data_IF_014251596198
#
_entry.id   IF_014251596198
#
_cell.length_a   1.000
_cell.length_b   1.000
_cell.length_c   1.000
_cell.angle_alpha   90.00
_cell.angle_beta   90.00
_cell.angle_gamma   90.00
#
_symmetry.space_group_name_H-M   'P 1'
#
loop_
_entity.id
_entity.type
_entity.pdbx_description
1 polymer ?
#
# COMPACT_ATOMS: atom_id res chain seq x y z
N UNK A 1 -19.43 12.12 27.90
CA UNK A 1 -18.23 11.84 27.96
C UNK A 1 -17.78 11.17 26.44
N UNK A 2 -17.87 11.95 25.68
CA UNK A 2 -17.13 11.61 24.01
C UNK A 2 -15.96 11.15 24.28
N UNK A 3 -15.24 9.47 23.83
CA UNK A 3 -14.45 8.86 23.67
C UNK A 3 -14.03 9.69 22.52
N UNK A 4 -12.89 10.52 22.42
CA UNK A 4 -12.04 10.45 21.32
C UNK A 4 -11.37 10.01 20.51
N UNK A 5 -10.58 8.54 21.47
CA UNK A 5 -9.83 7.86 20.55
C UNK A 5 -10.26 7.59 18.95
N UNK A 6 -9.37 7.93 18.07
CA UNK A 6 -9.86 6.94 17.10
C UNK A 6 -10.33 5.44 16.46
N UNK A 7 -11.22 5.10 16.41
CA UNK A 7 -11.95 3.73 16.04
C UNK A 7 -10.16 2.84 15.41
N UNK A 8 -9.74 2.09 16.34
CA UNK A 8 -9.23 0.98 15.74
C UNK A 8 -9.31 0.61 14.07
N UNK A 9 -8.38 0.99 13.04
CA UNK A 9 -8.01 0.27 11.74
C UNK A 9 -8.69 -1.21 11.84
N UNK A 10 -9.70 -0.79 11.22
CA UNK A 10 -10.01 -2.39 10.53
C UNK A 10 -9.62 -2.98 8.94
N UNK A 11 -8.64 -4.10 9.51
CA UNK A 11 -7.21 -4.35 8.19
C UNK A 11 -8.10 -5.78 7.58
N UNK A 12 -8.09 -5.96 6.47
CA UNK A 12 -7.76 -7.20 5.74
C UNK A 12 -6.30 -7.64 5.46
N UNK A 13 -6.06 -8.60 5.53
CA UNK A 13 -4.74 -9.00 5.24
C UNK A 13 -4.71 -9.74 3.99
N UNK A 14 -3.30 -9.52 2.95
CA UNK A 14 -3.40 -10.27 1.91
C UNK A 14 -2.13 -10.71 1.41
N UNK A 15 -2.08 -12.42 0.85
CA UNK A 15 -1.07 -12.81 0.82
C UNK A 15 -0.86 -13.37 -0.42
N UNK A 16 0.04 -13.53 -1.46
CA UNK A 16 0.26 -14.49 -2.56
C UNK A 16 1.15 -15.84 -2.38
N UNK A 17 0.45 -17.03 -2.28
CA UNK A 17 1.16 -17.91 -2.00
C UNK A 17 1.80 -18.52 -2.45
N UNK A 18 2.71 -18.88 -2.41
CA UNK A 18 4.08 -19.27 -3.38
C UNK A 18 4.11 -20.89 -3.66
N UNK A 19 3.56 -21.64 -4.75
CA UNK A 19 3.36 -23.23 -4.42
C UNK A 19 5.22 -23.28 -5.13
N UNK A 20 6.04 -23.24 -3.98
CA UNK A 20 7.98 -22.98 -3.06
C UNK A 20 7.93 -24.35 -2.36
N UNK A 21 7.97 -26.01 -3.17
CA UNK A 21 8.00 -26.80 -1.98
C UNK A 21 9.12 -26.79 -1.23
N UNK A 22 9.95 -25.59 -1.07
CA UNK A 22 10.94 -25.44 -0.48
C UNK A 22 10.63 -24.18 1.30
N UNK A 23 9.62 -23.85 0.75
CA UNK A 23 9.41 -22.81 2.34
C UNK A 23 9.29 -23.59 3.08
N UNK A 24 9.62 -23.33 4.31
CA UNK A 24 9.80 -23.52 5.90
C UNK A 24 8.36 -22.93 6.20
N UNK A 25 7.69 -22.16 5.93
CA UNK A 25 6.79 -21.61 6.06
C UNK A 25 5.55 -21.23 5.24
N UNK A 26 3.99 -22.21 4.92
CA UNK A 26 3.01 -21.46 4.37
C UNK A 26 2.26 -20.22 4.52
N UNK A 27 1.44 -19.67 3.39
CA UNK A 27 1.01 -18.54 3.46
C UNK A 27 0.39 -18.29 4.75
N UNK A 28 -0.36 -19.19 5.30
CA UNK A 28 -1.50 -19.02 6.63
C UNK A 28 -0.55 -18.78 7.82
N UNK A 29 0.93 -19.25 7.93
CA UNK A 29 1.56 -19.63 9.00
C UNK A 29 2.45 -17.74 8.78
N UNK A 30 2.73 -17.40 7.13
CA UNK A 30 2.97 -15.74 7.18
C UNK A 30 1.81 -14.65 7.96
N UNK A 31 0.82 -15.02 7.44
CA UNK A 31 -0.45 -14.32 7.96
C UNK A 31 -0.73 -14.26 9.11
N UNK A 32 -0.45 -15.34 10.00
CA UNK A 32 -0.58 -15.39 11.27
C UNK A 32 0.26 -14.42 12.07
N UNK A 33 1.18 -14.65 11.78
CA UNK A 33 2.45 -13.98 12.18
C UNK A 33 1.77 -12.20 11.66
N UNK A 34 1.88 -11.55 10.47
CA UNK A 34 1.34 -10.40 10.13
C UNK A 34 0.19 -9.91 10.65
N UNK A 35 -0.28 -10.71 11.52
CA UNK A 35 -1.89 -10.29 12.23
C UNK A 35 -1.48 -9.98 13.47
N UNK A 36 -0.23 -11.10 13.78
CA UNK A 36 -0.27 -9.83 15.49
C UNK A 36 1.23 -9.09 15.15
N UNK A 37 1.78 -8.42 14.39
CA UNK A 37 2.32 -7.28 14.04
C UNK A 37 0.97 -6.30 13.80
N UNK A 38 0.24 -6.38 12.92
CA UNK A 38 -1.04 -5.83 12.58
C UNK A 38 -1.64 -5.53 13.83
N UNK A 39 -1.95 -6.28 15.04
CA UNK A 39 -2.33 -5.76 16.42
C UNK A 39 -1.45 -4.79 17.50
N UNK A 40 0.01 -5.05 17.12
CA UNK A 40 1.01 -4.35 17.79
C UNK A 40 1.00 -2.87 17.39
N UNK A 41 0.53 -3.02 16.02
CA UNK A 41 0.43 -1.29 15.64
C UNK A 41 -1.15 -0.64 15.75
N UNK A 42 -1.90 -1.67 16.45
CA UNK A 42 -3.55 -0.91 16.70
C UNK A 42 -4.25 -0.99 15.60
N UNK A 43 -3.98 -1.92 14.65
CA UNK A 43 -5.15 -2.82 13.84
C UNK A 43 -5.96 -3.72 14.36
N UNK A 44 -7.15 -3.73 13.77
CA UNK A 44 -7.86 -4.81 14.33
C UNK A 44 -8.24 -5.50 12.63
N UNK A 45 -7.64 -6.62 12.67
CA UNK A 45 -7.63 -7.67 11.68
C UNK A 45 -9.32 -8.26 11.53
N UNK A 46 -9.37 -8.17 10.83
CA UNK A 46 -11.39 -8.55 10.42
C UNK A 46 -11.10 -9.74 9.07
N UNK A 47 -10.01 -10.34 8.85
CA UNK A 47 -9.82 -11.24 7.85
C UNK A 47 -8.76 -11.82 7.00
N UNK A 48 -8.76 -12.32 6.14
CA UNK A 48 -7.56 -12.78 5.49
C UNK A 48 -7.68 -13.17 3.99
N UNK A 49 -7.21 -13.00 3.18
CA UNK A 49 -7.37 -12.91 1.51
C UNK A 49 -6.15 -13.43 0.60
N UNK A 50 -6.10 -14.44 0.58
CA UNK A 50 -4.52 -15.83 0.04
C UNK A 50 -4.90 -15.95 -1.65
N UNK A 51 -4.06 -15.68 -2.53
CA UNK A 51 -4.11 -16.30 -3.88
C UNK A 51 -2.73 -16.91 -3.94
N UNK A 52 -3.06 -17.97 -4.22
CA UNK A 52 -1.92 -19.15 -5.04
C UNK A 52 -1.59 -18.27 -6.72
N UNK A 53 -0.47 -18.38 -6.63
CA UNK A 53 0.31 -18.07 -7.63
C UNK A 53 1.74 -18.44 -7.85
N UNK A 54 2.42 -18.45 -9.03
CA UNK A 54 3.64 -18.71 -9.00
C UNK A 54 4.40 -17.45 -8.77
N UNK A 55 4.03 -16.47 -9.25
CA UNK A 55 4.81 -14.92 -8.40
C UNK A 55 3.16 -14.34 -8.43
N UNK A 56 3.86 -13.03 -8.07
CA UNK A 56 3.36 -12.04 -7.37
C UNK A 56 2.65 -11.28 -9.00
N UNK A 57 1.62 -10.89 -8.75
CA UNK A 57 0.85 -10.17 -10.33
C UNK A 57 1.73 -8.74 -9.95
N UNK A 58 2.11 -8.25 -11.02
CA UNK A 58 3.11 -6.84 -11.32
C UNK A 58 2.23 -5.79 -11.09
N UNK A 59 1.36 -6.35 -11.52
CA UNK A 59 0.14 -4.90 -11.13
C UNK A 59 -0.85 -4.63 -9.75
N UNK A 60 -1.59 -6.02 -9.40
CA UNK A 60 -1.94 -5.65 -8.00
C UNK A 60 -1.68 -6.92 -6.73
N UNK A 61 -0.34 -7.46 -7.35
CA UNK A 61 0.22 -8.22 -6.75
C UNK A 61 -0.85 -9.68 -6.31
N UNK A 62 -1.88 -9.64 -5.74
CA UNK A 62 -2.84 -10.85 -5.93
C UNK A 62 -3.63 -11.05 -7.60
N UNK A 63 -3.65 -10.24 -8.76
CA UNK A 63 -4.38 -10.35 -9.53
C UNK A 63 -5.47 -9.23 -9.55
N UNK A 64 -5.91 -9.33 -10.64
CA UNK A 64 -7.11 -8.17 -10.90
C UNK A 64 -8.29 -8.99 -10.60
N UNK A 65 -8.71 -10.19 -10.63
CA UNK A 65 -9.69 -10.46 -10.48
C UNK A 65 -9.80 -11.14 -8.40
N UNK A 66 -8.57 -11.36 -8.15
CA UNK A 66 -8.84 -11.95 -6.16
C UNK A 66 -9.11 -10.35 -5.95
N UNK A 67 -7.99 -9.51 -6.50
CA UNK A 67 -8.22 -7.68 -6.25
C UNK A 67 -9.72 -7.34 -5.82
N UNK A 68 -10.49 -7.99 -6.97
CA UNK A 68 -11.91 -7.09 -6.71
C UNK A 68 -12.54 -8.21 -5.68
N UNK A 69 -12.31 -9.30 -5.59
CA UNK A 69 -12.80 -9.91 -4.53
C UNK A 69 -12.32 -9.56 -3.23
N UNK A 70 -11.13 -8.97 -2.80
CA UNK A 70 -10.85 -8.74 -1.87
C UNK A 70 -11.59 -7.34 -1.56
N UNK A 71 -11.56 -6.42 -2.59
CA UNK A 71 -12.15 -4.98 -2.44
C UNK A 71 -13.74 -5.28 -2.07
N UNK A 72 -14.55 -6.54 -2.46
CA UNK A 72 -16.12 -6.64 -2.21
C UNK A 72 -15.90 -7.29 -0.77
N UNK A 73 -14.94 -8.18 -0.17
CA UNK A 73 -14.48 -8.43 1.48
C UNK A 73 -14.46 -7.32 1.90
N UNK A 74 -13.76 -6.43 1.50
CA UNK A 74 -12.77 -5.51 2.43
C UNK A 74 -14.71 -4.19 2.70
N UNK A 75 -15.50 -4.41 1.58
CA UNK A 75 -16.46 -3.02 1.81
C UNK A 75 -17.75 -4.14 2.52
N UNK A 76 -17.72 -5.51 2.35
CA UNK A 76 -18.83 -6.18 3.10
C UNK A 76 -18.20 -6.13 4.51
N UNK A 77 -16.90 -5.93 4.75
CA UNK A 77 -16.75 -6.27 6.76
C UNK A 77 -16.40 -4.60 6.99
N UNK A 78 -16.38 -3.14 6.44
CA UNK A 78 -15.94 -2.24 6.43
C UNK A 78 -15.06 -1.88 6.89
N UNK A 79 -13.90 -3.14 5.97
CA UNK A 79 -12.15 -2.41 6.11
C UNK A 79 -11.92 -1.40 5.52
N UNK A 80 -11.04 -0.42 6.16
CA UNK A 80 -10.35 0.78 5.93
C UNK A 80 -9.01 0.28 5.56
N UNK A 81 -8.44 -0.55 5.76
CA UNK A 81 -7.14 -1.18 5.64
C UNK A 81 -6.46 -2.05 5.05
N UNK A 82 -5.64 -2.26 4.26
CA UNK A 82 -5.18 -3.49 3.40
C UNK A 82 -3.61 -3.93 3.98
N UNK A 83 -3.56 -4.89 4.12
CA UNK A 83 -2.10 -5.28 4.38
C UNK A 83 -1.43 -6.25 4.12
N UNK A 84 -0.69 -6.03 3.01
CA UNK A 84 0.02 -7.09 2.15
C UNK A 84 1.64 -7.69 2.53
N UNK A 85 1.48 -9.07 3.32
CA UNK A 85 2.38 -9.89 3.64
C UNK A 85 3.90 -10.29 2.91
N UNK A 86 4.17 -9.54 1.45
CA UNK A 86 5.10 -8.83 0.80
C UNK A 86 5.39 -7.53 0.67
N UNK A 87 6.38 -7.02 0.78
CA UNK A 87 6.87 -5.62 0.16
C UNK A 87 6.38 -5.40 -0.92
N UNK A 88 5.66 -4.24 -1.57
CA UNK A 88 4.98 -3.70 -2.94
C UNK A 88 5.71 -3.15 -3.59
N UNK A 89 5.53 -3.22 -5.01
CA UNK A 89 6.19 -2.56 -5.63
C UNK A 89 5.65 -0.43 -5.20
N UNK A 90 5.55 0.54 -5.83
CA UNK A 90 5.20 1.65 -5.58
C UNK A 90 3.96 1.67 -6.66
N UNK A 91 4.04 0.50 -7.75
CA UNK A 91 2.68 0.78 -8.94
C UNK A 91 1.82 -0.49 -8.22
N UNK A 92 2.08 -1.31 -7.64
CA UNK A 92 1.07 -2.30 -7.51
C UNK A 92 0.40 -1.58 -5.85
N UNK A 93 1.08 -0.82 -5.10
CA UNK A 93 0.16 -0.28 -4.27
C UNK A 93 -0.39 0.35 -4.62
N UNK A 94 -0.07 1.46 -5.36
CA UNK A 94 -1.38 2.27 -6.46
C UNK A 94 -2.29 1.80 -6.86
N UNK A 95 -2.21 0.32 -7.57
CA UNK A 95 -2.88 -0.24 -8.26
C UNK A 95 -4.44 -1.10 -7.25
N UNK A 96 -3.96 -1.47 -6.20
CA UNK A 96 -4.73 -2.28 -4.92
C UNK A 96 -5.26 -1.04 -4.64
N UNK A 97 -4.67 0.37 -3.98
CA UNK A 97 -5.21 1.21 -3.10
C UNK A 97 -6.87 1.62 -4.45
N UNK A 98 -6.72 2.12 -5.44
CA UNK A 98 -7.25 2.50 -6.87
C UNK A 98 -8.46 1.18 -6.85
N UNK A 99 -8.15 -0.07 -6.81
CA UNK A 99 -9.30 -1.31 -7.25
C UNK A 99 -10.14 -1.19 -5.48
N UNK A 100 -9.41 -1.14 -4.78
CA UNK A 100 -10.13 -1.71 -3.63
C UNK A 100 -11.26 -0.61 -2.48
N UNK A 101 -10.03 0.85 -3.00
CA UNK A 101 -10.63 2.42 -2.35
C UNK A 101 -10.24 1.93 -0.63
N UNK A 102 -9.39 1.33 -0.48
CA UNK A 102 -8.86 1.01 0.93
C UNK A 102 -7.03 1.73 1.21
N UNK A 103 -6.20 2.64 1.83
CA UNK A 103 -5.42 2.67 2.44
C UNK A 103 -5.00 1.09 2.37
N UNK A 104 -3.74 1.13 1.56
CA UNK A 104 -2.49 0.19 1.77
C UNK A 104 -1.38 0.07 1.82
N UNK A 105 -0.77 -0.50 3.18
CA UNK A 105 0.62 -0.91 3.74
C UNK A 105 1.26 -2.88 3.34
N UNK A 106 2.17 -2.81 3.39
CA UNK A 106 3.36 -3.95 2.99
C UNK A 106 3.53 -3.89 4.51
N UNK A 107 4.44 -5.05 3.92
CA UNK A 107 4.81 -5.70 5.54
C UNK A 107 5.94 -4.94 6.29
N UNK A 108 6.93 -3.97 4.81
CA UNK A 108 7.67 -3.49 5.25
C UNK A 108 7.35 -2.15 6.13
N UNK A 109 5.86 -1.35 5.49
CA UNK A 109 5.64 -0.06 6.09
C UNK A 109 5.19 -0.47 7.35
N UNK A 110 4.53 -1.51 7.92
CA UNK A 110 3.99 -2.27 8.97
C UNK A 110 4.91 -2.34 10.12
N UNK A 111 6.05 -2.47 9.61
CA UNK A 111 7.67 -2.63 10.65
C UNK A 111 7.89 -1.41 11.06
N UNK A 112 7.97 -0.65 10.19
CA UNK A 112 8.50 0.66 10.26
C UNK A 112 7.47 1.87 11.23
N UNK A 113 6.36 1.76 10.91
CA UNK A 113 5.05 2.36 11.81
C UNK A 113 5.04 1.62 13.43
N UNK A 114 5.47 0.27 13.62
CA UNK A 114 5.79 -0.43 14.84
C UNK A 114 7.12 0.03 15.42
N UNK A 115 8.26 0.36 15.11
CA UNK A 115 9.40 0.81 15.33
C UNK A 115 9.41 2.49 15.75
N UNK A 116 8.63 3.29 14.93
CA UNK A 116 7.93 4.11 15.29
C UNK A 116 7.50 4.56 16.49
N UNK A 117 6.58 4.08 16.67
CA UNK A 117 5.80 3.45 18.44
C UNK A 117 6.60 3.05 19.53
N UNK A 118 7.72 2.76 18.85
CA UNK A 118 8.77 2.11 19.68
C UNK A 118 10.27 2.73 20.08
N UNK A 119 10.13 3.80 19.06
CA UNK A 119 11.43 4.26 19.36
C UNK A 119 11.46 5.66 20.21
N UNK A 120 12.04 5.40 21.32
CA UNK A 120 12.40 5.97 22.97
C UNK A 120 13.57 7.07 22.55
N UNK A 121 14.30 6.72 22.10
CA UNK A 121 16.09 7.53 21.99
C UNK A 121 15.89 8.03 20.95
N UNK A 122 16.70 9.67 20.88
CA UNK A 122 17.16 10.60 20.02
C UNK A 122 17.23 9.88 18.91
N UNK A 123 18.64 9.09 18.79
CA UNK A 123 19.18 8.06 17.88
C UNK A 123 17.99 6.84 17.18
N UNK A 124 17.51 6.22 18.01
CA UNK A 124 16.77 5.60 17.71
C UNK A 124 15.57 5.79 16.80
N UNK A 125 14.94 7.21 17.21
CA UNK A 125 13.79 8.01 16.35
C UNK A 125 14.34 8.48 15.05
N UNK A 126 15.50 9.04 14.83
CA UNK A 126 15.96 8.99 13.65
C UNK A 126 16.73 8.45 12.63
N UNK A 127 16.92 7.22 13.21
CA UNK A 127 17.09 5.88 12.37
C UNK A 127 16.01 5.48 11.51
N UNK A 128 14.53 5.64 12.21
CA UNK A 128 13.29 4.87 12.22
C UNK A 128 12.79 6.24 11.40
N UNK A 129 13.25 7.32 11.48
CA UNK A 129 12.64 8.46 10.60
C UNK A 129 13.21 8.57 9.06
N UNK A 130 14.72 8.15 9.00
CA UNK A 130 15.58 8.00 8.06
C UNK A 130 14.59 6.57 7.27
N UNK A 131 14.59 5.38 8.18
CA UNK A 131 14.32 4.35 7.07
C UNK A 131 12.98 4.47 6.28
N UNK A 132 11.98 4.82 7.09
CA UNK A 132 11.17 5.61 6.97
C UNK A 132 10.81 6.52 5.74
N UNK A 133 11.52 7.81 5.12
CA UNK A 133 11.96 8.60 4.45
C UNK A 133 12.36 7.85 3.09
N UNK A 134 13.39 6.97 3.02
CA UNK A 134 13.65 5.90 1.98
C UNK A 134 13.09 5.16 1.61
N UNK A 135 12.01 4.73 2.39
CA UNK A 135 10.51 3.87 2.11
C UNK A 135 9.56 4.67 1.35
N UNK A 136 9.14 6.15 1.63
CA UNK A 136 8.34 7.04 1.18
C UNK A 136 8.63 7.34 -0.05
N UNK A 137 9.99 7.82 -0.39
CA UNK A 137 10.75 8.83 -1.29
C UNK A 137 10.08 8.04 -2.66
N UNK A 138 10.38 6.95 -2.93
CA UNK A 138 10.17 6.16 -4.33
C UNK A 138 8.61 6.00 -4.43
N UNK A 139 7.52 6.01 -3.46
CA UNK A 139 6.10 5.81 -3.65
C UNK A 139 4.94 7.38 -3.88
N UNK A 140 6.45 8.78 -3.15
CA UNK A 140 6.08 9.96 -3.29
C UNK A 140 5.96 10.41 -4.69
N UNK A 141 7.35 10.43 -5.46
CA UNK A 141 7.83 10.62 -6.60
C UNK A 141 6.26 10.19 -7.46
N UNK A 142 5.71 9.03 -7.57
CA UNK A 142 5.34 8.46 -8.74
C UNK A 142 3.95 8.90 -8.53
N UNK A 143 3.48 9.63 -7.79
CA UNK A 143 2.36 10.05 -6.72
C UNK A 143 1.85 11.63 -7.75
N UNK A 144 2.88 12.14 -8.31
CA UNK A 144 2.51 13.22 -8.91
C UNK A 144 1.62 13.10 -10.19
N UNK A 145 1.43 11.98 -10.92
CA UNK A 145 0.62 11.85 -12.01
C UNK A 145 -0.79 12.10 -11.62
N UNK A 146 -1.06 11.29 -10.01
CA UNK A 146 -2.49 11.96 -9.91
C UNK A 146 -2.88 13.27 -9.45
N UNK A 147 -2.00 13.91 -8.61
CA UNK A 147 -2.02 15.27 -8.32
C UNK A 147 -2.16 16.05 -9.95
N UNK A 148 -1.49 15.92 -11.30
CA UNK A 148 -1.53 16.32 -12.35
C UNK A 148 -2.78 15.97 -13.09
N UNK A 149 -3.67 15.02 -12.66
CA UNK A 149 -4.85 14.77 -13.28
C UNK A 149 -6.06 15.41 -12.53
N UNK A 150 -5.80 15.89 -10.81
CA UNK A 150 -6.58 16.15 -10.08
C UNK A 150 -6.71 18.00 -10.70
N UNK A 151 -4.97 18.67 -10.88
CA UNK A 151 -4.65 19.78 -11.30
C UNK A 151 -5.16 20.30 -13.07
N UNK A 152 -5.26 19.28 -13.92
CA UNK A 152 -5.97 19.42 -15.29
C UNK A 152 -7.45 19.55 -15.40
N UNK A 153 -7.93 19.96 -14.54
CA UNK A 153 -9.39 19.98 -14.45
C UNK A 153 -10.08 21.37 -14.75
N UNK A 154 -8.99 22.58 -14.32
CA UNK A 154 -9.04 23.89 -14.14
C UNK A 154 -8.64 24.76 -16.00
N UNK A 155 -8.95 23.90 -16.73
CA UNK A 155 -8.65 24.94 -17.85
C UNK A 155 -9.78 24.87 -18.72
N UNK A 156 -10.80 25.94 -18.89
CA UNK A 156 -12.20 25.64 -19.04
C UNK A 156 -12.35 25.77 -20.60
N UNK A 157 -13.60 25.14 -21.22
CA UNK A 157 -13.86 25.40 -22.71
C UNK A 157 -13.66 26.85 -23.31
N UNK A 158 -12.76 27.16 -24.09
CA UNK A 158 -12.84 28.24 -24.62
C UNK A 158 -11.68 27.84 -26.39
N UNK A 159 -12.27 27.71 -27.18
CA UNK A 159 -11.36 27.77 -28.44
C UNK A 159 -10.11 28.39 -28.86
N UNK A 160 -10.05 28.45 -30.25
CA UNK A 160 -8.57 29.37 -31.21
C UNK A 160 -7.38 29.00 -30.93
N UNK A 161 -6.90 27.89 -31.78
CA UNK A 161 -5.79 28.51 -32.17
C UNK A 161 -4.31 28.89 -31.80
N UNK A 162 -3.30 28.19 -32.05
CA UNK A 162 -1.75 28.78 -31.29
C UNK A 162 -1.07 27.40 -31.29
N UNK A 163 -0.19 27.09 -32.88
CA UNK A 163 1.03 26.06 -32.41
C UNK A 163 2.16 27.29 -32.01
N UNK A 164 3.15 26.50 -31.51
CA UNK A 164 4.50 27.50 -30.93
C UNK A 164 4.34 26.29 -29.43
N UNK A 165 5.41 25.21 -29.03
CA UNK A 165 6.79 25.11 -29.64
C UNK A 165 7.69 24.94 -28.15
N UNK A 166 8.08 23.53 -27.58
CA UNK A 166 9.19 23.29 -27.09
C UNK A 166 8.97 21.79 -26.82
N UNK A 167 9.83 21.23 -27.65
CA UNK A 167 10.67 20.09 -27.41
C UNK A 167 12.16 20.26 -27.19
N UNK A 168 12.46 19.44 -25.58
CA UNK A 168 13.74 19.83 -25.45
C UNK A 168 14.36 18.83 -24.35
N UNK A 169 15.39 18.23 -24.13
CA UNK A 169 15.93 17.17 -24.33
C UNK A 169 16.46 16.14 -23.91
N UNK A 170 16.16 15.12 -24.35
CA UNK A 170 16.78 13.44 -22.92
C UNK A 170 17.79 13.65 -22.84
N UNK A 171 18.47 13.58 -21.17
CA UNK A 171 19.41 12.25 -21.27
C UNK A 171 19.46 11.51 -20.62
N UNK A 172 19.44 10.16 -21.26
CA UNK A 172 19.77 8.93 -20.55
C UNK A 172 21.09 8.72 -20.29
N UNK A 173 21.62 8.39 -18.91
CA UNK A 173 22.81 7.52 -18.59
C UNK A 173 22.40 6.84 -17.70
#
# INVERSE_FOLDING_TARGET
MIDLRPAPERALLIAVDRDDPNSSWDATDSLAELASLARTAGAEVVGTAIQRLEKPDTATYLGKGRARQAADEAKALGVTLIIADDELSPSQQRQLEDVTECRVLDRTALILDIFAQHARTREGQLQVELAQNEYRLPRLAGSSEHLSRLGGGSRGAAGVGGAIGARGPGETK
#
